data_IF_644629949446
#
_entry.id   IF_644629949446
#
_cell.length_a   1.000
_cell.length_b   1.000
_cell.length_c   1.000
_cell.angle_alpha   90.00
_cell.angle_beta   90.00
_cell.angle_gamma   90.00
#
_symmetry.space_group_name_H-M   'P 1'
#
loop_
_entity.id
_entity.type
_entity.pdbx_description
1 polymer ?
#
# COMPACT_ATOMS: atom_id res chain seq x y z
N UNK A 1 6.03 -17.63 -23.42
CA UNK A 1 5.78 -16.70 -24.66
C UNK A 1 7.39 -16.33 -24.81
N UNK A 2 8.20 -16.53 -25.82
CA UNK A 2 9.31 -15.88 -25.77
C UNK A 2 8.80 -14.46 -26.11
N UNK A 3 9.71 -13.30 -26.31
CA UNK A 3 10.01 -11.91 -26.44
C UNK A 3 9.25 -11.86 -27.92
N UNK A 4 9.84 -12.27 -28.70
CA UNK A 4 9.53 -12.65 -30.22
C UNK A 4 8.33 -12.96 -30.23
N UNK A 5 7.88 -14.13 -29.99
CA UNK A 5 6.42 -14.76 -29.75
C UNK A 5 5.71 -13.64 -29.11
N UNK A 6 5.63 -12.84 -28.42
CA UNK A 6 4.78 -11.99 -27.88
C UNK A 6 4.42 -10.65 -28.87
N UNK A 7 5.92 -10.22 -29.18
CA UNK A 7 5.75 -9.39 -30.48
C UNK A 7 4.89 -9.85 -31.60
N UNK A 8 4.69 -10.71 -31.98
CA UNK A 8 3.85 -11.42 -33.44
C UNK A 8 2.70 -11.22 -32.87
N UNK A 9 2.57 -11.83 -31.43
CA UNK A 9 1.55 -11.87 -31.05
C UNK A 9 0.50 -10.84 -31.25
N UNK A 10 1.23 -9.68 -30.52
CA UNK A 10 0.56 -8.36 -30.59
C UNK A 10 0.38 -7.59 -31.61
N UNK A 11 1.48 -7.84 -33.02
CA UNK A 11 0.57 -7.54 -34.11
C UNK A 11 -0.61 -8.49 -34.54
N UNK A 12 -0.87 -9.37 -34.33
CA UNK A 12 -2.02 -9.98 -35.18
C UNK A 12 -3.17 -9.88 -34.64
N UNK A 13 -3.02 -9.93 -33.12
CA UNK A 13 -3.81 -9.13 -31.80
C UNK A 13 -4.23 -7.31 -32.06
N UNK A 14 -3.23 -6.71 -32.56
CA UNK A 14 -3.73 -4.91 -32.63
C UNK A 14 -4.37 -4.69 -34.21
N UNK A 15 -4.15 -5.92 -35.03
CA UNK A 15 -4.30 -6.17 -36.60
C UNK A 15 -6.75 -5.92 -36.02
N UNK A 16 -6.54 -7.64 -35.67
CA UNK A 16 -8.11 -7.59 -35.42
C UNK A 16 -8.40 -7.28 -34.62
N UNK A 17 -7.97 -6.00 -33.81
CA UNK A 17 -8.55 -5.22 -32.52
C UNK A 17 -9.06 -3.91 -33.48
N UNK A 18 -8.25 -3.39 -34.08
CA UNK A 18 -8.38 -1.92 -34.66
C UNK A 18 -8.59 -1.65 -36.18
N UNK A 19 -8.68 -2.86 -37.03
CA UNK A 19 -9.11 -3.46 -38.40
C UNK A 19 -10.13 -2.56 -38.85
N UNK A 20 -11.94 -2.92 -37.80
CA UNK A 20 -12.94 -2.45 -37.78
C UNK A 20 -13.46 -1.29 -36.88
N UNK A 21 -14.22 0.23 -37.31
CA UNK A 21 -14.98 0.71 -36.23
C UNK A 21 -15.84 0.21 -36.27
N UNK A 22 -16.33 0.12 -35.07
CA UNK A 22 -18.08 0.11 -34.58
C UNK A 22 -18.89 1.11 -35.11
N UNK A 23 -20.18 0.83 -35.98
CA UNK A 23 -21.02 1.36 -36.49
C UNK A 23 -21.58 2.32 -35.76
N UNK A 24 -21.06 3.56 -35.91
CA UNK A 24 -21.55 4.92 -35.09
C UNK A 24 -22.88 5.25 -35.28
N UNK A 25 -24.10 4.56 -36.41
CA UNK A 25 -25.21 5.28 -36.24
C UNK A 25 -26.57 5.19 -34.85
N UNK A 26 -25.99 3.75 -34.36
CA UNK A 26 -26.77 3.01 -33.49
C UNK A 26 -27.04 3.76 -32.00
N UNK A 27 -25.74 3.72 -31.77
CA UNK A 27 -25.36 4.62 -30.14
C UNK A 27 -25.73 6.31 -30.25
N UNK A 28 -25.64 6.89 -31.12
CA UNK A 28 -25.83 8.41 -31.14
C UNK A 28 -27.36 8.74 -30.81
N UNK A 29 -28.06 7.71 -31.10
CA UNK A 29 -29.42 7.77 -30.07
C UNK A 29 -29.86 7.86 -28.65
N UNK A 30 -28.74 7.24 -27.80
CA UNK A 30 -28.83 6.75 -26.38
C UNK A 30 -27.89 8.07 -25.68
N UNK A 31 -27.74 9.23 -26.04
CA UNK A 31 -26.79 9.87 -25.26
C UNK A 31 -25.39 9.62 -24.49
N UNK A 32 -25.33 8.19 -25.09
CA UNK A 32 -24.04 7.61 -24.50
C UNK A 32 -22.98 8.45 -24.93
N UNK A 33 -21.47 7.94 -24.00
CA UNK A 33 -20.23 7.79 -24.73
C UNK A 33 -20.10 6.52 -26.18
N UNK A 34 -20.02 6.83 -26.96
CA UNK A 34 -19.37 5.82 -27.96
C UNK A 34 -18.38 5.23 -27.91
N UNK A 35 -18.23 3.79 -27.62
CA UNK A 35 -16.83 3.36 -28.02
C UNK A 35 -16.39 3.37 -29.22
N UNK A 36 -15.41 3.03 -29.43
CA UNK A 36 -14.69 3.30 -30.74
C UNK A 36 -14.60 1.84 -31.86
N UNK A 37 -14.49 0.90 -30.73
CA UNK A 37 -13.55 -0.23 -31.53
C UNK A 37 -14.73 -1.45 -30.62
N UNK A 38 -14.90 -2.56 -30.79
CA UNK A 38 -15.62 -3.57 -30.64
C UNK A 38 -14.86 -4.40 -29.14
N UNK A 39 -15.47 -4.29 -28.24
CA UNK A 39 -15.34 -5.34 -26.60
C UNK A 39 -14.79 -6.71 -27.06
N UNK A 40 -16.00 -7.73 -28.36
CA UNK A 40 -16.15 -8.48 -28.69
C UNK A 40 -14.74 -9.10 -29.11
N UNK A 41 -13.93 -8.09 -30.17
CA UNK A 41 -12.91 -8.79 -30.76
C UNK A 41 -11.87 -8.19 -30.11
N UNK A 42 -11.51 -7.81 -29.12
CA UNK A 42 -10.50 -7.60 -27.98
C UNK A 42 -10.54 -9.56 -27.08
N UNK A 43 -12.01 -9.14 -26.73
CA UNK A 43 -12.07 -10.52 -26.05
C UNK A 43 -11.79 -11.90 -26.92
N UNK A 44 -11.87 -11.25 -28.41
CA UNK A 44 -11.74 -12.97 -29.11
C UNK A 44 -10.18 -13.15 -29.51
N UNK A 45 -9.50 -11.71 -29.43
CA UNK A 45 -8.47 -11.48 -30.01
C UNK A 45 -7.45 -12.21 -28.59
N UNK A 46 -7.58 -11.93 -27.45
CA UNK A 46 -7.14 -12.73 -26.14
C UNK A 46 -7.32 -14.10 -26.10
N UNK A 47 -8.73 -14.41 -26.16
CA UNK A 47 -9.33 -15.72 -26.28
C UNK A 47 -8.59 -16.72 -27.57
N UNK A 48 -7.62 -15.82 -28.60
CA UNK A 48 -7.10 -16.71 -29.67
C UNK A 48 -6.00 -16.77 -28.88
N UNK A 49 -5.11 -15.82 -28.36
CA UNK A 49 -3.77 -15.86 -27.70
C UNK A 49 -4.08 -17.48 -26.77
N UNK A 50 -4.62 -17.11 -25.86
CA UNK A 50 -4.99 -18.39 -25.10
C UNK A 50 -5.01 -19.92 -25.67
N UNK A 51 -5.98 -19.65 -26.43
CA UNK A 51 -5.97 -21.14 -27.04
C UNK A 51 -4.73 -21.62 -27.52
N UNK A 52 -4.11 -20.65 -28.42
CA UNK A 52 -2.41 -21.05 -29.09
C UNK A 52 -1.63 -22.05 -28.46
N UNK A 53 -1.74 -21.23 -26.97
CA UNK A 53 -0.85 -21.85 -25.30
C UNK A 53 -1.54 -22.71 -24.77
N UNK A 54 -2.47 -23.37 -25.09
CA UNK A 54 -2.86 -24.69 -24.62
C UNK A 54 -3.80 -23.91 -23.09
N UNK A 55 -4.25 -22.84 -23.32
CA UNK A 55 -4.97 -22.54 -21.76
C UNK A 55 -6.37 -22.02 -21.91
N UNK A 56 -7.05 -22.72 -21.53
CA UNK A 56 -8.43 -23.42 -21.67
C UNK A 56 -9.34 -21.90 -21.74
N UNK A 57 -10.04 -21.20 -22.61
CA UNK A 57 -9.87 -19.55 -22.87
C UNK A 57 -11.70 -19.47 -21.99
N UNK A 58 -12.46 -20.57 -21.73
CA UNK A 58 -13.38 -20.53 -20.92
C UNK A 58 -13.63 -21.16 -19.60
N UNK A 59 -12.76 -21.05 -18.61
CA UNK A 59 -12.92 -21.70 -17.84
C UNK A 59 -13.14 -20.14 -17.07
N UNK A 60 -13.90 -20.60 -16.08
CA UNK A 60 -14.71 -19.51 -14.61
C UNK A 60 -14.00 -19.43 -14.21
N UNK A 61 -14.20 -17.88 -13.56
CA UNK A 61 -12.48 -17.46 -12.47
C UNK A 61 -13.78 -17.94 -10.89
N UNK A 62 -13.12 -19.20 -10.42
CA UNK A 62 -13.25 -18.62 -9.03
C UNK A 62 -12.07 -18.07 -7.98
N UNK A 63 -12.70 -17.38 -7.18
CA UNK A 63 -11.79 -16.69 -6.28
C UNK A 63 -11.21 -17.75 -5.20
N UNK A 64 -10.78 -18.49 -5.28
CA UNK A 64 -10.14 -19.19 -4.37
C UNK A 64 -8.54 -19.78 -4.58
N UNK A 65 -7.48 -19.01 -4.53
CA UNK A 65 -6.11 -19.29 -4.65
C UNK A 65 -5.78 -18.45 -5.80
N UNK A 66 -5.76 -16.85 -5.89
CA UNK A 66 -4.67 -15.94 -6.14
C UNK A 66 -4.14 -16.40 -7.59
N UNK A 67 -4.77 -16.83 -9.02
CA UNK A 67 -4.51 -16.84 -9.88
C UNK A 67 -5.57 -16.33 -10.99
N UNK A 68 -5.35 -15.08 -11.57
CA UNK A 68 -5.91 -14.13 -11.99
C UNK A 68 -6.02 -14.22 -13.66
N UNK A 69 -6.72 -14.72 -14.64
CA UNK A 69 -6.70 -14.52 -16.09
C UNK A 69 -7.09 -13.99 -17.18
N UNK A 70 -8.36 -13.16 -16.33
CA UNK A 70 -9.08 -12.08 -16.38
C UNK A 70 -8.57 -10.33 -16.40
N UNK A 71 -7.21 -10.21 -15.82
CA UNK A 71 -6.71 -8.95 -15.67
C UNK A 71 -6.68 -8.39 -17.03
N UNK A 72 -5.90 -9.26 -18.09
CA UNK A 72 -5.61 -8.64 -19.70
C UNK A 72 -6.37 -7.91 -20.35
N UNK A 73 -7.87 -8.21 -19.69
CA UNK A 73 -9.16 -8.16 -20.79
C UNK A 73 -9.13 -6.48 -19.94
N UNK A 74 -9.99 -7.04 -18.75
CA UNK A 74 -10.09 -5.83 -18.05
C UNK A 74 -9.36 -4.39 -17.94
N UNK A 75 -7.97 -4.33 -17.75
CA UNK A 75 -6.43 -3.72 -17.91
C UNK A 75 -6.49 -3.37 -19.46
N UNK A 76 -6.91 -3.56 -20.49
CA UNK A 76 -7.05 -3.24 -21.36
C UNK A 76 -8.26 -2.51 -22.22
N UNK A 77 -9.80 -2.83 -21.31
CA UNK A 77 -11.15 -1.89 -21.82
C UNK A 77 -11.04 -0.05 -21.65
N UNK A 78 -9.66 0.58 -22.44
CA UNK A 78 -9.63 1.69 -22.30
C UNK A 78 -10.82 2.74 -22.55
N UNK A 79 -11.04 3.67 -21.39
CA UNK A 79 -12.98 3.99 -21.71
C UNK A 79 -12.54 4.90 -23.09
N UNK A 80 -13.93 5.25 -23.60
CA UNK A 80 -14.08 5.46 -24.90
C UNK A 80 -13.49 4.70 -26.42
N UNK A 81 -12.30 3.81 -25.89
CA UNK A 81 -11.96 2.72 -27.07
C UNK A 81 -12.96 1.28 -26.94
N UNK A 82 -13.38 0.97 -26.01
CA UNK A 82 -14.10 -0.18 -25.44
C UNK A 82 -15.00 0.30 -24.73
N UNK A 83 -15.87 -0.80 -24.50
CA UNK A 83 -17.14 -0.79 -23.79
C UNK A 83 -16.36 -1.86 -22.09
N UNK A 84 -17.25 -0.66 -21.07
CA UNK A 84 -16.24 -1.97 -19.65
C UNK A 84 -16.71 -3.11 -20.07
N UNK A 85 -15.96 -3.48 -18.89
CA UNK A 85 -16.04 -5.42 -18.83
C UNK A 85 -16.90 -5.59 -17.69
N UNK A 86 -18.07 -6.39 -17.72
CA UNK A 86 -18.87 -6.82 -16.79
C UNK A 86 -18.09 -8.13 -16.59
N UNK A 87 -17.56 -8.15 -15.35
CA UNK A 87 -17.43 -9.91 -14.82
C UNK A 87 -18.12 -9.98 -13.42
N UNK A 88 -19.33 -10.44 -13.10
CA UNK A 88 -19.70 -11.05 -12.51
C UNK A 88 -20.80 -9.97 -11.85
N UNK A 89 -21.17 -9.50 -11.39
CA UNK A 89 -21.93 -8.36 -11.16
C UNK A 89 -21.30 -6.56 -10.85
N UNK A 90 -19.91 -6.73 -11.12
CA UNK A 90 -18.84 -5.57 -11.18
C UNK A 90 -18.03 -5.19 -12.41
N UNK A 91 -18.32 -3.83 -13.13
CA UNK A 91 -18.07 -3.58 -14.28
C UNK A 91 -15.92 -3.00 -14.22
N UNK A 92 -15.80 -3.18 -15.10
CA UNK A 92 -14.65 -2.92 -14.81
C UNK A 92 -13.94 -2.57 -16.17
N UNK A 93 -12.66 -1.33 -16.31
CA UNK A 93 -12.45 -0.59 -16.81
C UNK A 93 -10.98 -0.47 -17.44
N UNK A 94 -9.97 -0.19 -18.02
CA UNK A 94 -8.74 0.24 -18.28
C UNK A 94 -7.85 0.42 -16.89
N UNK A 95 -6.72 -0.03 -16.48
CA UNK A 95 -6.69 0.37 -15.24
C UNK A 95 -5.47 1.32 -15.63
N UNK A 96 -5.30 2.23 -17.12
CA UNK A 96 -4.87 3.30 -17.47
C UNK A 96 -5.25 4.82 -16.91
N UNK A 97 -6.49 4.80 -16.01
CA UNK A 97 -7.26 5.45 -15.34
C UNK A 97 -6.58 5.28 -13.95
N UNK A 98 -5.04 5.76 -13.87
CA UNK A 98 -4.85 5.98 -12.39
C UNK A 98 -3.53 5.31 -11.81
N UNK A 99 -3.42 4.64 -12.43
CA UNK A 99 -2.06 2.96 -12.16
C UNK A 99 -1.56 2.11 -13.85
N UNK A 100 -1.27 3.65 -14.88
CA UNK A 100 -0.87 3.17 -16.32
C UNK A 100 0.47 3.32 -15.62
N UNK A 101 1.13 3.43 -14.78
CA UNK A 101 2.62 2.92 -14.42
C UNK A 101 2.20 1.94 -13.00
N UNK A 102 2.15 0.69 -12.78
CA UNK A 102 1.99 0.36 -11.97
C UNK A 102 3.01 -0.11 -10.87
N UNK A 103 4.17 0.69 -10.63
CA UNK A 103 5.31 0.83 -9.75
C UNK A 103 5.12 0.73 -8.63
N UNK A 104 3.83 1.59 -7.86
CA UNK A 104 3.32 1.82 -6.64
C UNK A 104 2.30 0.54 -6.36
N UNK A 105 1.37 0.06 -7.19
CA UNK A 105 0.63 -1.14 -6.26
C UNK A 105 1.34 -2.29 -6.47
N UNK A 106 2.35 -2.46 -6.96
CA UNK A 106 3.41 -3.92 -7.09
C UNK A 106 4.22 -3.40 -6.02
N UNK A 107 4.57 -2.25 -5.88
CA UNK A 107 5.44 -2.41 -4.28
C UNK A 107 4.22 -2.51 -3.12
N UNK A 108 3.21 -1.96 -3.42
CA UNK A 108 2.34 -2.41 -1.90
C UNK A 108 1.84 -3.47 -2.05
N UNK A 109 1.43 -4.25 -3.16
CA UNK A 109 0.93 -5.94 -2.73
C UNK A 109 2.35 -6.78 -2.60
N UNK A 110 3.19 -6.41 -3.01
CA UNK A 110 4.52 -7.13 -2.79
C UNK A 110 5.14 -6.79 -1.53
N UNK A 111 4.68 -5.76 -0.93
CA UNK A 111 4.83 -5.40 0.62
C UNK A 111 4.42 -6.45 1.57
N UNK A 112 2.65 -6.28 1.09
CA UNK A 112 1.78 -6.49 1.65
C UNK A 112 2.32 -8.34 1.87
N UNK A 113 2.16 -9.08 0.64
CA UNK A 113 2.42 -10.55 0.76
C UNK A 113 3.67 -11.20 0.80
N UNK A 114 5.23 -10.48 1.15
CA UNK A 114 5.96 -10.48 1.00
C UNK A 114 6.79 -10.13 2.95
N UNK A 115 6.53 -8.83 3.37
CA UNK A 115 6.81 -8.63 4.41
C UNK A 115 5.50 -7.92 5.15
N UNK A 116 4.57 -8.81 5.55
CA UNK A 116 3.62 -8.90 6.55
C UNK A 116 3.73 -7.88 7.96
N UNK A 117 4.92 -8.54 7.75
CA UNK A 117 5.61 -8.37 9.48
C UNK A 117 6.57 -7.57 9.65
N UNK A 118 7.25 -6.80 8.30
CA UNK A 118 8.54 -5.71 8.37
C UNK A 118 7.92 -4.51 7.55
N UNK A 119 7.14 -4.83 6.20
CA UNK A 119 7.18 -3.44 5.35
C UNK A 119 8.11 -3.16 4.99
N UNK A 120 9.22 -3.88 4.77
CA UNK A 120 10.59 -3.72 4.22
C UNK A 120 10.68 -4.33 2.97
N UNK A 121 10.09 -3.64 1.70
CA UNK A 121 10.40 -4.61 0.82
C UNK A 121 11.96 -4.65 -0.14
N UNK A 122 12.46 -3.49 0.08
CA UNK A 122 13.58 -3.12 -0.81
C UNK A 122 14.96 -4.08 -0.45
N UNK A 123 15.14 -4.45 0.48
CA UNK A 123 15.99 -5.32 1.04
C UNK A 123 16.03 -7.21 0.16
N UNK A 124 14.63 -7.04 -0.14
CA UNK A 124 14.45 -8.79 -0.54
C UNK A 124 14.53 -9.05 -1.92
N UNK A 125 14.49 -7.44 -2.87
CA UNK A 125 14.50 -7.29 -4.42
C UNK A 125 15.67 -7.26 -5.04
N UNK A 126 16.07 -8.58 -5.35
CA UNK A 126 17.42 -8.38 -6.41
C UNK A 126 17.43 -7.70 -7.34
N UNK A 127 16.54 -7.39 -8.07
CA UNK A 127 15.99 -6.08 -9.35
C UNK A 127 15.12 -5.83 -9.60
N UNK A 128 14.38 -4.64 -9.28
CA UNK A 128 13.36 -3.91 -10.09
C UNK A 128 13.56 -3.33 -11.26
N UNK A 129 12.61 -3.99 -12.45
CA UNK A 129 12.78 -3.84 -13.71
C UNK A 129 11.15 -2.89 -14.13
N UNK A 130 11.07 -1.34 -14.43
CA UNK A 130 10.29 -1.10 -14.86
C UNK A 130 10.39 -0.81 -16.22
N UNK A 131 9.32 -1.35 -17.27
CA UNK A 131 9.18 -1.33 -18.68
C UNK A 131 8.29 -0.03 -19.08
N UNK A 132 8.67 1.01 -19.53
CA UNK A 132 7.15 2.28 -19.87
C UNK A 132 6.82 1.78 -21.71
N UNK A 133 6.23 2.44 -21.96
CA UNK A 133 5.20 2.29 -23.33
C UNK A 133 5.76 3.71 -23.94
N UNK A 134 6.61 4.25 -23.60
CA UNK A 134 6.76 5.46 -24.47
C UNK A 134 6.36 6.73 -24.17
N UNK A 135 6.61 8.30 -24.28
CA UNK A 135 5.97 9.31 -24.08
C UNK A 135 5.47 9.42 -25.70
N UNK A 136 3.83 9.76 -25.61
CA UNK A 136 3.24 10.37 -26.99
C UNK A 136 3.27 11.81 -26.94
N UNK A 137 4.30 12.72 -26.05
CA UNK A 137 4.22 14.15 -26.23
C UNK A 137 2.96 14.69 -26.08
N UNK A 138 3.15 16.12 -26.58
CA UNK A 138 1.90 17.24 -26.33
C UNK A 138 1.27 17.69 -27.47
N UNK A 139 0.23 16.71 -27.98
CA UNK A 139 -0.33 16.84 -29.32
C UNK A 139 -1.31 18.47 -29.10
N UNK A 140 -1.10 18.87 -30.01
CA UNK A 140 -2.23 20.07 -30.28
C UNK A 140 -3.05 19.74 -31.10
N UNK A 141 -4.72 19.71 -31.30
CA UNK A 141 -5.62 18.90 -32.01
C UNK A 141 -6.20 20.43 -32.87
N UNK A 142 -6.62 20.47 -34.08
CA UNK A 142 -7.44 21.54 -34.49
C UNK A 142 -8.67 21.28 -34.40
N UNK A 143 -9.04 19.47 -34.46
CA UNK A 143 -10.29 19.24 -34.29
C UNK A 143 -11.41 18.49 -33.13
N UNK A 144 -12.34 19.03 -32.97
CA UNK A 144 -13.42 19.16 -31.35
C UNK A 144 -13.84 17.65 -31.22
N UNK A 145 -13.78 16.45 -32.03
CA UNK A 145 -13.64 15.01 -31.83
C UNK A 145 -13.28 14.73 -30.94
N UNK A 146 -11.80 15.20 -31.30
CA UNK A 146 -10.09 14.41 -30.95
C UNK A 146 -9.71 14.67 -29.51
N UNK A 147 -9.91 16.06 -28.77
CA UNK A 147 -9.61 17.03 -28.21
C UNK A 147 -9.82 15.84 -26.73
N UNK A 148 -10.96 15.86 -26.40
CA UNK A 148 -11.02 14.68 -24.91
C UNK A 148 -10.00 13.96 -25.01
N UNK A 149 -10.05 13.11 -25.99
CA UNK A 149 -8.89 11.57 -26.39
C UNK A 149 -7.43 12.48 -26.10
N UNK A 150 -7.34 13.27 -27.04
CA UNK A 150 -5.42 13.84 -26.39
C UNK A 150 -5.03 14.34 -24.68
N UNK A 151 -6.43 14.69 -24.47
CA UNK A 151 -6.58 15.41 -23.02
C UNK A 151 -6.47 13.97 -21.85
N UNK A 152 -7.21 12.58 -22.27
CA UNK A 152 -7.02 11.85 -21.73
C UNK A 152 -5.54 10.77 -21.38
N UNK A 153 -4.90 10.81 -22.73
CA UNK A 153 -3.95 10.58 -23.29
C UNK A 153 -2.96 11.72 -22.47
N UNK A 154 -2.87 12.70 -22.27
CA UNK A 154 -1.79 13.46 -21.77
C UNK A 154 -2.08 13.67 -20.42
N UNK A 155 -2.91 13.24 -20.14
CA UNK A 155 -3.32 12.96 -18.66
C UNK A 155 -2.93 11.38 -17.88
N UNK A 156 -2.74 10.44 -18.48
CA UNK A 156 -2.10 9.43 -18.39
C UNK A 156 -0.65 9.39 -18.56
N UNK A 157 -0.28 10.11 -19.45
CA UNK A 157 1.24 10.07 -19.57
C UNK A 157 2.14 11.04 -18.67
N UNK A 158 0.87 11.63 -17.74
CA UNK A 158 1.64 12.92 -16.83
C UNK A 158 1.42 12.09 -15.90
N UNK A 159 0.41 11.07 -15.20
CA UNK A 159 0.62 10.47 -14.33
C UNK A 159 1.30 9.21 -14.03
N UNK A 160 1.24 8.48 -15.29
CA UNK A 160 2.74 7.71 -15.35
C UNK A 160 4.21 8.03 -15.15
N UNK A 161 4.45 9.54 -15.65
CA UNK A 161 5.92 10.23 -15.09
C UNK A 161 5.78 10.38 -13.91
N UNK A 162 4.38 11.10 -13.49
CA UNK A 162 4.73 11.73 -11.93
C UNK A 162 5.10 9.94 -10.80
N UNK A 163 4.29 8.82 -10.90
CA UNK A 163 4.13 7.80 -10.21
C UNK A 163 6.29 7.34 -10.63
N UNK A 164 6.37 7.19 -11.77
CA UNK A 164 7.76 6.97 -11.92
C UNK A 164 8.93 7.68 -10.82
N UNK A 165 8.24 9.15 -11.16
CA UNK A 165 9.44 9.82 -10.46
C UNK A 165 9.17 9.67 -8.92
N UNK A 166 7.76 9.38 -8.07
CA UNK A 166 7.77 8.78 -7.28
C UNK A 166 8.42 7.79 -6.83
N UNK A 167 8.26 6.54 -7.93
CA UNK A 167 9.08 5.47 -7.58
C UNK A 167 10.63 5.46 -7.33
N UNK A 168 11.26 6.55 -8.28
CA UNK A 168 12.57 6.43 -8.20
C UNK A 168 13.08 7.05 -6.95
N UNK A 169 12.44 8.14 -6.57
CA UNK A 169 12.62 8.54 -5.10
C UNK A 169 12.60 7.51 -4.36
N UNK A 170 11.66 6.68 -4.23
CA UNK A 170 11.69 5.48 -2.96
C UNK A 170 12.47 4.62 -3.02
N UNK A 171 12.88 4.29 -4.62
CA UNK A 171 13.74 3.07 -5.17
C UNK A 171 15.19 4.11 -5.12
N UNK A 172 15.57 5.10 -5.15
CA UNK A 172 16.86 5.67 -5.35
C UNK A 172 18.31 5.18 -5.02
N UNK A 173 18.31 4.55 -3.18
CA UNK A 173 19.33 3.37 -3.51
C UNK A 173 19.22 2.16 -4.45
N UNK A 174 18.35 1.47 -4.45
CA UNK A 174 18.53 0.30 -5.46
C UNK A 174 18.82 1.10 -6.97
N UNK A 175 18.19 2.09 -7.40
CA UNK A 175 18.70 2.57 -8.33
C UNK A 175 20.47 3.26 -8.76
N UNK A 176 20.66 4.03 -7.28
CA UNK A 176 22.28 3.92 -7.09
C UNK A 176 23.44 2.98 -7.35
N UNK A 177 22.59 1.71 -6.89
CA UNK A 177 23.12 0.81 -6.41
C UNK A 177 23.12 -0.44 -8.13
N UNK A 178 22.43 0.19 -9.02
CA UNK A 178 22.28 -0.68 -10.35
C UNK A 178 21.24 -1.95 -9.81
N UNK A 179 20.40 -2.07 -8.56
CA UNK A 179 19.38 -3.21 -8.72
C UNK A 179 17.80 -2.47 -9.13
N UNK A 180 17.48 -1.45 -9.45
CA UNK A 180 16.22 -0.59 -10.07
C UNK A 180 16.19 -0.04 -11.30
N UNK A 181 15.78 -0.36 -12.54
CA UNK A 181 16.29 0.12 -13.89
C UNK A 181 14.90 0.33 -14.33
N UNK A 182 14.53 1.67 -15.09
CA UNK A 182 13.59 2.26 -15.57
C UNK A 182 14.01 2.03 -17.35
N UNK A 183 13.09 1.55 -18.16
CA UNK A 183 13.50 1.58 -19.65
C UNK A 183 12.06 2.61 -20.09
N UNK A 184 12.59 2.98 -20.68
CA UNK A 184 11.17 4.16 -21.24
C UNK A 184 11.69 4.80 -22.90
N UNK A 185 10.98 4.85 -23.83
CA UNK A 185 11.26 5.17 -24.78
C UNK A 185 10.82 6.69 -25.03
N UNK A 186 11.52 8.13 -24.49
CA UNK A 186 11.18 9.26 -24.12
C UNK A 186 10.96 9.75 -25.54
N UNK A 187 11.22 9.97 -26.63
CA UNK A 187 10.97 11.03 -27.81
C UNK A 187 11.11 9.40 -29.16
N UNK A 188 10.30 10.26 -29.98
CA UNK A 188 10.33 9.92 -31.27
C UNK A 188 8.79 8.92 -31.59
N UNK A 189 7.70 9.05 -30.53
CA UNK A 189 6.47 8.38 -30.40
C UNK A 189 5.22 9.69 -30.48
N UNK A 190 5.77 11.14 -30.09
CA UNK A 190 4.94 11.85 -30.05
C UNK A 190 3.84 12.03 -31.40
N UNK A 191 3.83 11.74 -32.04
CA UNK A 191 2.58 11.65 -33.32
C UNK A 191 1.56 10.25 -33.32
N UNK A 192 1.89 9.12 -32.43
CA UNK A 192 1.53 7.96 -32.55
C UNK A 192 0.29 7.22 -31.54
N UNK A 193 -0.80 7.50 -32.30
CA UNK A 193 -1.94 6.86 -31.46
C UNK A 193 -1.94 5.50 -30.76
N UNK A 194 -2.57 5.62 -29.58
CA UNK A 194 -3.25 4.06 -29.32
C UNK A 194 -3.36 2.81 -30.15
N UNK A 195 -4.75 3.56 -31.25
CA UNK A 195 -5.15 2.68 -32.65
C UNK A 195 -4.35 2.69 -33.38
N UNK A 196 -3.10 3.11 -33.67
CA UNK A 196 -2.83 3.18 -34.98
C UNK A 196 -1.35 1.85 -35.15
N UNK A 197 -2.27 0.63 -35.33
CA UNK A 197 -1.71 -0.47 -35.22
C UNK A 197 -0.68 -0.40 -37.08
N UNK A 198 -0.77 0.30 -37.64
CA UNK A 198 -0.04 0.74 -38.82
C UNK A 198 1.08 1.16 -38.89
N UNK A 199 1.16 2.06 -37.49
CA UNK A 199 2.78 2.24 -36.76
C UNK A 199 3.49 0.95 -36.27
N UNK A 200 3.36 -0.20 -36.67
CA UNK A 200 4.84 -1.21 -36.33
C UNK A 200 5.79 -0.94 -36.61
N UNK A 201 6.35 -1.03 -37.41
CA UNK A 201 7.42 -0.10 -38.22
C UNK A 201 8.20 0.73 -37.67
N UNK A 202 7.32 2.22 -37.38
CA UNK A 202 7.58 3.38 -36.23
C UNK A 202 7.84 3.01 -35.12
N UNK A 203 7.39 1.94 -33.95
CA UNK A 203 7.02 2.04 -33.18
C UNK A 203 8.74 0.83 -32.87
N UNK A 204 8.84 -0.62 -33.75
CA UNK A 204 10.29 -0.88 -33.85
C UNK A 204 11.42 -0.27 -33.67
N UNK A 205 11.55 0.60 -34.74
CA UNK A 205 12.58 1.61 -35.46
C UNK A 205 12.89 2.27 -33.92
N UNK A 206 12.10 2.99 -33.46
CA UNK A 206 11.94 4.16 -31.80
C UNK A 206 12.54 3.04 -31.13
N UNK A 207 11.85 2.47 -30.76
CA UNK A 207 12.41 0.80 -29.68
C UNK A 207 13.81 0.47 -30.05
N UNK A 208 14.51 0.12 -31.34
CA UNK A 208 15.86 -0.10 -32.04
C UNK A 208 16.81 0.91 -31.41
N UNK A 209 16.28 1.91 -32.04
CA UNK A 209 17.05 3.40 -31.89
C UNK A 209 17.34 3.87 -29.84
N UNK A 210 16.10 3.64 -29.52
CA UNK A 210 16.69 3.93 -27.96
C UNK A 210 17.43 2.90 -27.07
N UNK A 211 17.50 1.61 -27.59
CA UNK A 211 18.15 0.93 -27.58
C UNK A 211 19.54 0.76 -28.14
N UNK A 212 19.93 1.66 -29.26
CA UNK A 212 20.87 1.51 -29.38
C UNK A 212 22.02 2.88 -28.59
N UNK A 213 21.35 3.49 -28.14
CA UNK A 213 22.05 4.77 -27.23
C UNK A 213 23.06 4.27 -26.20
N UNK A 214 23.80 4.95 -26.02
CA UNK A 214 24.85 4.40 -25.61
C UNK A 214 24.82 4.41 -23.88
N UNK A 215 24.08 5.26 -23.08
CA UNK A 215 23.69 5.68 -22.15
C UNK A 215 22.60 3.71 -21.84
N UNK A 216 21.73 3.47 -22.98
CA UNK A 216 20.80 2.75 -22.63
C UNK A 216 21.45 1.03 -23.01
N UNK A 217 22.48 1.49 -23.70
CA UNK A 217 23.40 0.06 -23.91
C UNK A 217 23.87 -0.24 -22.44
N UNK A 218 24.37 0.76 -21.88
CA UNK A 218 25.59 0.63 -20.66
C UNK A 218 24.10 0.05 -19.57
N UNK A 219 22.95 0.97 -19.23
CA UNK A 219 22.06 0.42 -18.24
C UNK A 219 21.46 -0.97 -18.45
N UNK A 220 21.50 -1.36 -19.58
CA UNK A 220 20.38 -2.55 -20.32
C UNK A 220 21.78 -3.24 -19.79
N UNK A 221 22.81 -3.86 -20.41
CA UNK A 221 23.62 -4.15 -19.53
C UNK A 221 24.48 -4.23 -18.07
N UNK A 222 24.19 -3.40 -17.46
CA UNK A 222 24.16 -3.61 -15.90
C UNK A 222 22.59 -4.43 -15.47
N UNK A 223 21.77 -4.40 -15.93
CA UNK A 223 20.65 -5.09 -15.50
C UNK A 223 20.42 -5.84 -16.04
N UNK A 224 21.05 -6.26 -17.22
CA UNK A 224 21.58 -8.10 -17.27
C UNK A 224 22.66 -9.13 -16.51
N UNK A 225 23.64 -8.07 -16.32
CA UNK A 225 25.03 -8.63 -15.28
C UNK A 225 24.29 -8.92 -13.73
N UNK A 226 23.47 -7.69 -13.23
CA UNK A 226 22.86 -7.85 -12.32
C UNK A 226 21.83 -9.10 -12.01
N UNK A 227 20.88 -9.33 -12.86
CA UNK A 227 20.30 -10.60 -12.94
C UNK A 227 20.98 -11.72 -13.21
N UNK A 228 22.00 -11.39 -14.25
CA UNK A 228 23.15 -12.95 -14.18
C UNK A 228 24.09 -13.33 -12.60
N UNK A 229 23.83 -12.14 -11.86
CA UNK A 229 24.43 -12.79 -10.14
C UNK A 229 23.45 -12.93 -9.62
N UNK A 230 22.44 -13.65 -10.21
CA UNK A 230 21.56 -13.78 -9.01
C UNK A 230 21.92 -15.67 -8.68
N UNK A 231 22.19 -15.76 -7.61
CA UNK A 231 23.52 -16.68 -7.13
C UNK A 231 22.14 -18.23 -6.44
N UNK A 232 20.80 -17.50 -6.38
CA UNK A 232 20.00 -18.73 -5.46
C UNK A 232 18.58 -19.21 -6.52
N UNK A 233 18.41 -20.40 -6.27
CA UNK A 233 17.23 -20.91 -6.58
C UNK A 233 16.16 -20.00 -5.52
N UNK A 234 14.93 -19.53 -6.16
CA UNK A 234 14.03 -19.03 -5.68
C UNK A 234 13.07 -19.96 -4.49
N UNK A 235 13.52 -20.71 -4.02
CA UNK A 235 12.87 -21.77 -2.80
C UNK A 235 12.21 -20.88 -1.77
N UNK A 236 11.29 -21.55 -1.02
CA UNK A 236 10.09 -20.86 0.33
C UNK A 236 11.53 -20.94 1.31
N UNK A 237 12.34 -21.79 1.42
CA UNK A 237 13.15 -21.84 2.04
C UNK A 237 14.30 -20.28 2.40
N UNK A 238 14.54 -19.71 0.97
CA UNK A 238 15.75 -19.21 0.76
C UNK A 238 14.74 -17.88 1.10
N UNK A 239 13.58 -17.42 0.60
CA UNK A 239 12.63 -16.61 0.91
C UNK A 239 12.30 -15.88 1.95
N UNK A 240 12.22 -17.43 3.12
CA UNK A 240 12.07 -17.01 4.38
C UNK A 240 13.47 -17.10 5.13
N UNK A 241 14.60 -17.23 4.72
CA UNK A 241 16.28 -16.88 5.25
C UNK A 241 16.16 -15.45 4.63
N UNK A 242 15.70 -14.70 3.73
CA UNK A 242 15.95 -13.20 3.52
C UNK A 242 14.98 -12.31 4.17
N UNK A 243 14.11 -13.34 4.33
CA UNK A 243 12.96 -12.36 4.97
C UNK A 243 13.41 -12.48 6.65
N UNK A 244 14.33 -13.62 7.12
CA UNK A 244 14.79 -13.65 8.39
C UNK A 244 15.92 -12.50 8.50
N UNK A 245 16.83 -12.72 7.70
CA UNK A 245 17.89 -11.73 7.29
C UNK A 245 17.06 -10.12 7.51
N UNK A 246 16.14 -9.85 6.76
CA UNK A 246 15.26 -8.34 6.65
C UNK A 246 15.47 -8.20 8.36
N UNK A 247 14.92 -9.50 9.02
CA UNK A 247 14.10 -8.81 10.74
C UNK A 247 15.42 -9.07 11.28
N UNK A 248 16.47 -9.24 11.39
CA UNK A 248 17.56 -9.48 11.88
C UNK A 248 18.40 -8.00 11.47
N UNK A 249 18.42 -7.36 10.11
CA UNK A 249 18.88 -6.30 9.50
C UNK A 249 18.33 -5.46 10.52
N UNK A 250 16.80 -5.53 10.81
CA UNK A 250 16.20 -4.41 11.54
C UNK A 250 16.25 -4.16 13.10
N UNK A 251 16.47 -5.35 13.48
CA UNK A 251 16.74 -6.09 14.99
C UNK A 251 18.83 -5.55 15.26
N UNK A 252 19.65 -4.95 14.10
CA UNK A 252 21.15 -4.98 14.04
C UNK A 252 21.02 -3.83 12.99
N UNK A 253 20.42 -3.20 12.18
CA UNK A 253 19.98 -1.82 12.12
C UNK A 253 19.86 -1.54 13.91
N UNK A 254 20.97 -1.02 14.39
CA UNK A 254 20.51 0.46 15.36
C UNK A 254 20.46 1.35 14.23
N UNK A 255 18.85 2.26 14.21
CA UNK A 255 18.36 2.92 13.43
C UNK A 255 19.54 4.01 12.86
N UNK A 256 20.05 4.17 11.49
CA UNK A 256 20.83 5.11 11.55
C UNK A 256 20.23 6.07 12.22
N UNK A 257 20.89 6.70 13.31
CA UNK A 257 19.93 7.60 14.58
C UNK A 257 19.11 8.78 13.58
N UNK A 258 17.58 8.79 12.85
CA UNK A 258 17.56 9.55 11.95
C UNK A 258 17.33 10.35 13.26
N UNK A 259 17.39 11.46 13.68
CA UNK A 259 17.63 12.12 14.87
C UNK A 259 16.59 13.00 14.24
N UNK A 260 15.34 12.85 14.32
CA UNK A 260 14.21 13.85 14.78
C UNK A 260 14.59 15.13 15.78
N UNK A 261 14.61 16.57 15.32
CA UNK A 261 14.69 17.32 16.05
C UNK A 261 13.74 17.38 17.52
N UNK A 262 13.70 18.00 18.51
CA UNK A 262 12.91 18.03 19.61
C UNK A 262 11.24 18.68 18.91
N UNK A 263 11.52 19.38 18.24
CA UNK A 263 10.02 20.11 17.13
C UNK A 263 9.70 18.96 16.28
N UNK A 264 10.49 18.57 15.49
CA UNK A 264 9.49 17.46 15.22
C UNK A 264 8.85 16.36 15.22
N UNK A 265 9.76 16.01 16.72
CA UNK A 265 9.01 15.16 17.58
C UNK A 265 7.09 15.39 18.03
N UNK A 266 7.47 16.76 18.39
CA UNK A 266 6.98 17.52 19.42
C UNK A 266 5.71 17.97 18.00
N UNK A 267 5.82 17.72 16.58
CA UNK A 267 4.95 18.10 15.68
C UNK A 267 4.01 17.04 15.32
N UNK A 268 4.75 15.80 15.21
CA UNK A 268 4.11 14.36 15.36
C UNK A 268 3.41 13.72 16.02
N UNK A 269 3.24 14.27 17.52
CA UNK A 269 2.66 14.39 18.81
C UNK A 269 1.58 15.08 18.43
N UNK A 270 1.83 16.29 18.07
CA UNK A 270 0.30 17.51 17.84
C UNK A 270 -0.56 16.96 16.70
N UNK A 271 0.06 16.14 15.37
CA UNK A 271 -0.44 15.70 14.37
C UNK A 271 -1.46 14.48 15.04
N UNK A 272 -0.95 13.90 15.80
CA UNK A 272 -1.43 12.64 16.49
C UNK A 272 -2.35 13.10 17.24
N UNK A 273 -2.54 13.82 18.05
CA UNK A 273 -3.26 14.14 19.17
C UNK A 273 -4.43 15.08 18.47
N UNK A 274 -4.11 15.49 17.13
CA UNK A 274 -5.03 16.58 16.64
C UNK A 274 -6.15 15.04 15.83
N UNK A 275 -5.29 14.10 15.58
CA UNK A 275 -5.94 13.06 14.56
C UNK A 275 -6.89 12.22 15.51
N UNK A 276 -6.73 12.22 16.76
CA UNK A 276 -7.56 11.81 17.53
C UNK A 276 -8.89 12.56 18.48
N UNK A 277 -8.28 13.79 17.80
CA UNK A 277 -10.03 14.88 18.07
C UNK A 277 -10.69 15.13 17.36
N UNK A 278 -10.55 14.82 16.24
CA UNK A 278 -11.63 14.76 14.73
C UNK A 278 -12.33 14.10 15.33
N UNK A 279 -13.85 14.20 14.49
CA UNK A 279 -15.28 13.54 14.36
C UNK A 279 -15.40 12.87 12.99
N UNK A 280 -15.51 11.47 12.80
CA UNK A 280 -14.91 10.37 13.49
C UNK A 280 -13.15 11.19 13.61
N UNK A 281 -12.98 10.32 14.55
CA UNK A 281 -11.15 10.12 14.85
C UNK A 281 -10.60 9.16 13.66
N UNK A 282 -10.01 9.45 13.21
CA UNK A 282 -8.54 9.09 12.45
C UNK A 282 -7.47 8.14 13.43
N UNK A 283 -7.86 6.97 13.18
CA UNK A 283 -7.50 6.20 14.36
C UNK A 283 -6.14 5.65 13.81
N UNK A 284 -6.08 5.10 12.56
CA UNK A 284 -4.97 4.95 11.84
C UNK A 284 -3.58 6.31 11.83
N UNK A 285 -4.04 7.28 11.38
CA UNK A 285 -3.24 7.94 10.95
C UNK A 285 -2.54 8.81 12.90
N UNK A 286 -3.41 8.65 13.67
CA UNK A 286 -2.79 8.82 14.80
C UNK A 286 -2.13 7.98 15.18
N UNK A 287 -2.25 6.45 14.92
CA UNK A 287 -1.41 5.63 15.43
C UNK A 287 0.02 5.79 14.85
N UNK A 288 0.12 6.07 13.16
CA UNK A 288 1.43 5.98 12.72
C UNK A 288 2.20 7.14 13.51
N UNK A 289 1.59 8.53 13.18
CA UNK A 289 2.51 9.35 13.69
C UNK A 289 2.59 9.22 15.37
N UNK A 290 2.04 8.86 16.52
CA UNK A 290 2.55 8.60 17.41
C UNK A 290 3.64 7.35 17.54
N UNK A 291 3.60 6.61 16.74
CA UNK A 291 4.42 4.98 16.97
C UNK A 291 5.66 5.94 16.45
N UNK A 292 6.30 6.52 15.27
CA UNK A 292 6.76 7.88 14.74
C UNK A 292 7.88 8.22 15.88
N UNK A 293 6.66 9.29 16.44
CA UNK A 293 7.31 9.77 17.33
C UNK A 293 7.89 9.21 18.60
N UNK A 294 7.52 7.84 18.91
CA UNK A 294 8.32 6.68 19.88
C UNK A 294 8.86 6.06 20.01
N UNK A 295 9.69 5.96 18.01
CA UNK A 295 10.70 5.39 18.06
C UNK A 295 11.83 6.37 17.86
N UNK A 296 11.64 7.96 17.62
CA UNK A 296 12.62 8.65 17.60
C UNK A 296 12.81 9.07 19.51
N UNK A 297 11.90 9.02 19.86
CA UNK A 297 11.98 9.05 21.87
C UNK A 297 12.87 8.00 22.08
N UNK A 298 12.82 6.84 21.85
CA UNK A 298 13.60 5.50 22.29
C UNK A 298 14.81 5.21 21.69
N UNK A 299 15.44 6.13 20.53
CA UNK A 299 16.28 6.33 19.72
C UNK A 299 17.61 7.19 20.80
N UNK A 300 17.01 8.28 21.72
CA UNK A 300 17.80 9.27 21.97
C UNK A 300 17.98 8.82 23.23
N UNK A 301 19.25 8.88 23.84
CA UNK A 301 19.23 7.96 25.43
C UNK A 301 19.46 9.29 26.18
N UNK A 302 19.17 10.38 25.73
CA UNK A 302 18.71 11.47 26.49
C UNK A 302 17.58 11.80 26.93
N UNK A 303 16.25 10.92 26.11
CA UNK A 303 15.30 11.35 26.35
C UNK A 303 14.50 11.17 28.17
N UNK A 304 14.04 12.15 28.34
CA UNK A 304 13.25 11.83 29.83
C UNK A 304 12.22 10.90 30.00
N UNK A 305 12.58 9.53 30.99
CA UNK A 305 11.56 8.63 30.83
C UNK A 305 9.94 8.98 31.01
N UNK A 306 9.88 9.82 31.59
CA UNK A 306 8.12 10.76 31.75
C UNK A 306 7.69 11.00 30.12
N UNK A 307 8.48 11.31 29.44
CA UNK A 307 8.13 11.62 28.13
C UNK A 307 7.95 10.42 27.10
N UNK A 308 8.15 9.11 27.70
CA UNK A 308 8.55 8.02 26.65
C UNK A 308 6.80 7.79 27.25
N UNK A 309 7.04 7.74 28.54
CA UNK A 309 5.39 6.92 29.12
C UNK A 309 4.31 7.80 28.52
N UNK A 310 4.11 8.91 29.14
CA UNK A 310 3.21 10.01 28.42
C UNK A 310 3.06 9.54 27.22
N UNK A 311 4.02 9.28 26.54
CA UNK A 311 3.75 8.68 24.52
C UNK A 311 2.84 7.20 24.22
N UNK A 312 3.51 6.48 25.45
CA UNK A 312 3.11 5.18 25.53
C UNK A 312 1.26 5.25 26.11
N UNK A 313 1.12 6.30 27.29
CA UNK A 313 -0.08 6.17 27.58
C UNK A 313 -1.16 6.70 26.40
N UNK A 314 -0.59 7.43 25.67
CA UNK A 314 -1.41 7.99 24.25
C UNK A 314 -1.47 7.02 23.40
N UNK A 315 -0.43 5.83 23.13
CA UNK A 315 -0.85 4.84 22.06
C UNK A 315 -1.33 3.81 22.66
N UNK A 316 -1.74 3.24 24.05
CA UNK A 316 -2.42 2.47 24.63
C UNK A 316 -3.71 3.04 24.41
N UNK A 317 -4.24 4.24 24.63
CA UNK A 317 -6.03 4.81 24.46
C UNK A 317 -6.17 4.74 22.83
N UNK A 318 -5.38 4.86 22.38
CA UNK A 318 -5.43 4.67 20.33
C UNK A 318 -5.28 3.24 20.03
N UNK A 319 -4.35 2.22 20.57
CA UNK A 319 -4.64 1.00 20.23
C UNK A 319 -6.22 0.32 21.00
N UNK A 320 -6.64 0.83 22.18
CA UNK A 320 -7.58 0.69 22.90
C UNK A 320 -9.26 0.64 21.75
N UNK A 321 -8.98 1.91 21.25
CA UNK A 321 -9.54 2.62 19.83
C UNK A 321 -9.63 1.78 18.56
N UNK A 322 -8.63 1.54 18.06
CA UNK A 322 -8.40 0.86 16.96
C UNK A 322 -9.09 -0.85 17.46
N UNK A 323 -8.49 -1.28 18.43
CA UNK A 323 -9.53 -2.56 18.89
C UNK A 323 -11.05 -2.16 19.33
N UNK A 324 -11.29 -1.30 19.91
CA UNK A 324 -13.42 -1.31 19.73
C UNK A 324 -13.68 -0.90 18.34
N UNK A 325 -12.74 -0.15 17.24
CA UNK A 325 -13.11 0.20 15.97
C UNK A 325 -13.33 -1.37 15.06
N UNK A 326 -11.95 -2.16 14.99
CA UNK A 326 -12.19 -2.95 14.54
C UNK A 326 -13.43 -4.35 14.19
N UNK A 327 -13.62 -4.32 12.73
CA UNK A 327 -14.57 -5.25 12.26
C UNK A 327 -14.21 -6.87 12.47
N UNK A 328 -12.73 -7.17 12.16
CA UNK A 328 -12.21 -8.55 12.34
C UNK A 328 -12.31 -8.82 13.64
N UNK A 329 -12.67 -9.56 14.58
CA UNK A 329 -11.92 -10.32 15.84
C UNK A 329 -10.90 -10.67 15.59
N UNK A 330 -9.94 -10.77 15.30
CA UNK A 330 -8.35 -11.08 14.79
C UNK A 330 -8.10 -9.52 15.23
N UNK A 331 -7.92 -8.67 14.19
CA UNK A 331 -7.79 -7.51 14.24
C UNK A 331 -8.00 -6.77 15.70
N UNK A 332 -9.24 -7.07 15.93
CA UNK A 332 -9.53 -6.76 17.46
C UNK A 332 -8.73 -6.96 18.82
N UNK A 333 -8.33 -8.63 18.73
CA UNK A 333 -7.20 -9.05 19.46
C UNK A 333 -5.81 -8.40 19.81
N UNK A 334 -5.65 -8.24 18.44
CA UNK A 334 -4.42 -7.90 17.83
C UNK A 334 -4.08 -6.49 18.47
N UNK A 335 -5.25 -5.27 18.22
CA UNK A 335 -4.90 -4.18 18.55
C UNK A 335 -5.22 -3.95 20.45
N UNK A 336 -5.41 -5.07 20.94
CA UNK A 336 -5.61 -5.57 22.34
C UNK A 336 -4.65 -6.09 22.92
N UNK A 337 -3.63 -6.67 22.26
CA UNK A 337 -2.64 -6.90 22.78
C UNK A 337 -1.76 -5.83 22.69
N UNK A 338 -1.16 -5.05 21.29
CA UNK A 338 -0.50 -3.81 21.29
C UNK A 338 -0.99 -2.85 22.18
N UNK A 339 -2.00 -2.76 22.54
CA UNK A 339 -2.46 -1.93 24.16
C UNK A 339 -2.05 -2.15 25.31
N UNK A 340 -1.35 -3.69 25.30
CA UNK A 340 -0.69 -3.83 26.78
C UNK A 340 0.63 -4.18 26.50
N UNK A 341 0.78 -3.95 25.22
CA UNK A 341 2.50 -3.91 25.58
C UNK A 341 2.62 -2.11 25.69
N UNK A 342 1.88 -1.32 25.15
CA UNK A 342 2.32 0.15 25.05
C UNK A 342 2.06 0.20 26.89
N UNK A 343 0.71 -0.04 27.42
CA UNK A 343 1.06 -0.28 28.99
C UNK A 343 1.60 -0.23 29.78
N UNK A 344 2.41 -1.45 29.27
CA UNK A 344 3.91 -2.16 29.96
C UNK A 344 4.48 -1.21 30.13
N UNK A 345 4.89 -0.72 28.91
CA UNK A 345 6.21 0.20 28.96
C UNK A 345 5.65 1.64 29.29
N UNK A 346 4.44 1.91 29.50
CA UNK A 346 4.41 3.41 29.73
C UNK A 346 4.28 3.22 31.50
N UNK A 347 4.09 2.14 32.29
CA UNK A 347 4.20 2.04 33.44
C UNK A 347 5.85 1.55 33.65
N UNK A 348 7.00 0.97 33.01
CA UNK A 348 8.21 0.53 33.28
C UNK A 348 8.71 2.11 33.53
N UNK A 349 8.28 3.04 32.39
CA UNK A 349 8.91 4.04 31.98
C UNK A 349 8.46 5.29 32.80
N UNK A 350 7.02 5.46 33.87
CA UNK A 350 6.46 6.06 34.95
C UNK A 350 7.56 5.97 35.91
N UNK A 351 7.78 4.51 36.33
CA UNK A 351 8.46 3.66 37.68
C UNK A 351 10.01 4.54 37.24
N UNK A 352 10.49 4.21 36.17
CA UNK A 352 12.22 4.94 36.29
C UNK A 352 12.28 6.43 35.91
N UNK A 353 10.94 6.93 35.48
CA UNK A 353 10.68 8.77 36.15
C UNK A 353 10.48 8.98 37.66
N UNK A 354 10.33 8.18 38.54
CA UNK A 354 10.13 8.15 40.25
C UNK A 354 8.82 9.11 39.92
N UNK A 355 7.92 9.10 39.34
CA UNK A 355 6.52 9.76 39.12
C UNK A 355 5.51 8.68 39.89
N UNK A 356 5.20 8.96 40.75
CA UNK A 356 4.06 8.20 41.27
C UNK A 356 2.60 8.63 40.69
N UNK A 357 2.47 9.66 40.14
CA UNK A 357 1.20 10.27 39.77
C UNK A 357 1.01 9.70 38.50
N UNK A 358 1.91 9.71 37.69
CA UNK A 358 2.11 9.30 36.31
C UNK A 358 2.20 7.40 36.64
N UNK A 359 2.99 6.68 37.30
CA UNK A 359 2.53 5.34 37.61
C UNK A 359 1.23 4.99 37.92
N UNK A 360 0.51 5.98 38.74
CA UNK A 360 -0.98 5.69 39.11
C UNK A 360 -1.58 5.46 37.70
N UNK A 361 -1.76 6.34 36.73
CA UNK A 361 -2.25 6.67 35.23
C UNK A 361 -1.75 5.50 34.23
N UNK A 362 -0.30 5.21 34.39
CA UNK A 362 -0.43 3.93 34.10
C UNK A 362 -0.60 2.37 34.08
N UNK A 363 -0.97 1.91 35.60
CA UNK A 363 -1.72 1.24 36.30
C UNK A 363 -3.20 1.43 35.89
N UNK A 364 -3.72 2.29 35.98
CA UNK A 364 -5.15 2.30 35.63
C UNK A 364 -5.56 2.33 34.11
N UNK A 365 -4.66 2.85 33.20
CA UNK A 365 -4.41 2.51 32.23
C UNK A 365 -4.63 1.13 31.71
N UNK A 366 -3.52 -0.16 32.60
CA UNK A 366 -3.24 -1.46 32.23
C UNK A 366 -4.56 -1.65 32.74
N UNK A 367 -5.08 -1.67 33.77
CA UNK A 367 -6.23 -2.31 33.74
C UNK A 367 -7.54 -2.20 33.00
N UNK A 368 -8.00 -0.77 32.28
CA UNK A 368 -8.51 -1.01 31.24
C UNK A 368 -8.33 -2.06 30.19
N UNK A 369 -7.22 -2.13 29.90
CA UNK A 369 -6.73 -3.09 28.92
C UNK A 369 -6.92 -4.30 29.52
N UNK A 370 -6.67 -4.88 30.51
CA UNK A 370 -7.25 -5.73 31.29
C UNK A 370 -8.78 -6.46 31.03
N UNK A 371 -9.80 -4.91 31.63
CA UNK A 371 -10.62 -5.51 31.26
C UNK A 371 -11.25 -5.77 29.62
N UNK A 372 -10.61 -5.00 28.86
CA UNK A 372 -10.95 -4.82 27.63
C UNK A 372 -10.53 -6.86 27.00
N UNK A 373 -9.70 -6.90 27.12
CA UNK A 373 -9.21 -8.05 26.89
C UNK A 373 -9.42 -9.40 27.42
N UNK A 374 -10.43 -9.12 28.58
CA UNK A 374 -10.96 -10.22 29.21
C UNK A 374 -12.69 -10.46 27.81
N UNK A 375 -12.62 -8.83 27.85
CA UNK A 375 -14.00 -8.44 27.06
C UNK A 375 -14.40 -9.14 25.79
N UNK A 376 -12.68 -9.21 25.11
CA UNK A 376 -12.97 -9.68 23.70
C UNK A 376 -12.16 -10.58 23.56
N UNK A 377 -11.28 -11.97 24.86
CA UNK A 377 -11.56 -13.33 24.43
C UNK A 377 -12.38 -14.00 25.17
N UNK A 378 -13.76 -13.69 25.58
CA UNK A 378 -14.77 -14.42 26.55
C UNK A 378 -14.29 -14.79 27.76
N UNK A 379 -13.45 -14.06 28.79
CA UNK A 379 -13.25 -14.42 30.00
C UNK A 379 -14.16 -14.90 30.89
N UNK A 380 -13.75 -16.07 31.80
CA UNK A 380 -14.34 -16.67 32.71
C UNK A 380 -15.45 -15.66 34.08
N UNK A 381 -16.40 -15.94 34.37
CA UNK A 381 -16.98 -15.31 35.51
C UNK A 381 -15.12 -14.60 36.26
N UNK A 382 -14.91 -16.03 37.25
CA UNK A 382 -13.51 -15.55 37.44
C UNK A 382 -12.43 -13.95 37.25
N UNK A 383 -12.39 -14.37 35.74
CA UNK A 383 -11.06 -13.56 35.31
C UNK A 383 -11.94 -12.29 35.12
N UNK A 384 -13.14 -12.01 34.92
CA UNK A 384 -13.97 -10.83 35.06
C UNK A 384 -13.71 -10.22 36.28
N UNK A 385 -14.52 -10.79 37.42
CA UNK A 385 -14.32 -10.32 38.67
C UNK A 385 -13.15 -9.99 38.88
N UNK A 386 -11.40 -10.57 38.65
CA UNK A 386 -10.77 -10.06 39.05
C UNK A 386 -9.95 -8.83 38.41
N UNK A 387 -10.44 -8.74 37.03
CA UNK A 387 -10.27 -7.63 36.39
C UNK A 387 -11.01 -6.10 36.52
N UNK A 388 -12.24 -6.63 37.10
CA UNK A 388 -13.45 -5.73 38.17
C UNK A 388 -12.92 -4.88 38.93
N UNK A 389 -12.78 -5.59 40.01
CA UNK A 389 -11.78 -5.37 41.15
C UNK A 389 -10.22 -4.81 41.00
N UNK A 390 -9.42 -4.60 40.52
CA UNK A 390 -8.16 -4.53 39.92
C UNK A 390 -8.34 -3.24 39.31
N UNK A 391 -9.69 -2.81 38.34
CA UNK A 391 -10.09 -1.79 37.68
C UNK A 391 -10.39 -0.50 38.68
N UNK A 392 -11.26 -0.95 39.72
CA UNK A 392 -11.59 -0.29 40.99
C UNK A 392 -10.88 0.27 41.64
N UNK A 393 -9.44 -0.91 41.91
CA UNK A 393 -8.41 -0.16 43.20
C UNK A 393 -7.68 0.70 42.20
N UNK A 394 -7.34 0.51 41.28
CA UNK A 394 -6.82 1.96 40.37
C UNK A 394 -7.02 2.77 40.58
N UNK A 395 -8.53 3.09 40.18
CA UNK A 395 -9.63 4.71 40.19
C UNK A 395 -8.76 4.97 40.99
N UNK A 396 -9.06 4.54 42.69
CA UNK A 396 -9.29 4.48 43.89
C UNK A 396 -7.70 4.95 43.99
N UNK A 397 -6.55 4.63 43.84
CA UNK A 397 -4.99 5.10 44.02
C UNK A 397 -4.72 6.26 43.17
N UNK A 398 -6.13 6.70 41.94
CA UNK A 398 -5.62 7.58 41.37
C UNK A 398 -6.37 9.09 41.95
N UNK A 399 -7.63 8.65 43.13
CA UNK A 399 -8.46 9.52 43.65
C UNK A 399 -7.30 10.44 44.50
N UNK A 400 -5.77 9.56 45.47
CA UNK A 400 -4.59 10.60 45.72
C UNK A 400 -4.41 11.77 45.01
N UNK A 401 -4.54 11.43 43.91
CA UNK A 401 -3.89 12.80 43.08
C UNK A 401 -4.50 13.67 42.70
N UNK A 402 -6.05 14.13 42.60
CA UNK A 402 -7.16 14.97 42.35
C UNK A 402 -6.98 16.21 42.81
N UNK A 403 -5.65 16.71 43.26
CA UNK A 403 -5.02 18.04 42.96
C UNK A 403 -4.13 18.21 41.42
N UNK A 404 -3.72 17.32 40.88
CA UNK A 404 -3.33 17.11 39.67
C UNK A 404 -3.46 16.57 38.65
N UNK A 405 -4.79 15.38 38.72
CA UNK A 405 -4.97 14.81 37.89
C UNK A 405 -6.62 15.20 37.16
N UNK A 406 -6.80 15.33 36.52
CA UNK A 406 -8.63 15.59 36.59
C UNK A 406 -9.34 13.66 36.66
N UNK A 407 -9.39 13.68 37.60
CA UNK A 407 -10.20 12.56 38.04
C UNK A 407 -10.98 11.87 37.52
N UNK A 408 -12.32 12.65 37.32
CA UNK A 408 -13.47 12.71 36.37
C UNK A 408 -13.41 11.73 35.54
N UNK A 409 -12.45 12.48 34.53
CA UNK A 409 -11.96 11.82 33.15
C UNK A 409 -11.86 10.18 33.09
N UNK A 410 -11.33 9.90 34.34
CA UNK A 410 -10.71 8.70 34.35
C UNK A 410 -12.16 7.73 35.21
N UNK A 411 -13.14 8.50 35.89
CA UNK A 411 -14.42 7.72 36.32
C UNK A 411 -14.96 7.87 34.96
N UNK A 412 -14.99 8.41 34.44
CA UNK A 412 -16.03 8.31 33.09
C UNK A 412 -15.56 7.19 32.15
N UNK A 413 -14.52 7.19 32.23
CA UNK A 413 -13.34 6.06 31.37
C UNK A 413 -13.83 4.55 32.56
N UNK A 414 -13.80 4.57 33.32
CA UNK A 414 -13.60 3.21 33.95
C UNK A 414 -15.53 2.94 34.28
N UNK A 415 -15.92 3.71 34.25
CA UNK A 415 -17.07 3.56 34.13
C UNK A 415 -17.83 2.64 32.29
N UNK A 416 -17.02 3.62 31.68
CA UNK A 416 -17.30 2.99 30.27
C UNK A 416 -17.01 1.08 30.05
N UNK A 417 -15.56 0.94 30.47
CA UNK A 417 -14.36 -0.37 30.73
C UNK A 417 -15.51 -1.52 31.34
N UNK A 418 -16.14 -0.77 32.83
CA UNK A 418 -16.91 -1.87 33.54
C UNK A 418 -18.63 -2.30 33.32
N UNK A 419 -18.97 -0.94 32.22
CA UNK A 419 -19.87 -1.35 31.21
C UNK A 419 -19.76 -2.49 30.31
N UNK A 420 -18.36 -2.25 29.54
CA UNK A 420 -18.61 -4.04 28.90
C UNK A 420 -18.64 -5.04 29.53
N UNK A 421 -17.58 -5.15 30.76
CA UNK A 421 -17.99 -6.52 31.62
C UNK A 421 -19.61 -7.23 31.76
N UNK A 422 -20.32 -5.88 32.07
CA UNK A 422 -21.69 -5.86 32.15
C UNK A 422 -22.76 -6.47 30.87
N UNK A 423 -21.70 -6.42 29.56
CA UNK A 423 -22.85 -6.79 28.58
C UNK A 423 -22.11 -8.31 28.25
N UNK A 424 -21.71 -9.32 28.77
CA UNK A 424 -21.23 -10.20 28.91
C UNK A 424 -21.58 -10.99 29.80
#
# INVERSE_FOLDING_TARGET
MTVDECIDAYKKMMRQIFEKKENRSVFKRLGGVTPQFSSKELENAIKQVLRSRGVNAEEKFETKGGKCKLPALATSAAPTYFSPIAISSSHFIDGALGANNPCLELEEEATDLWCEETGHLQPLVKCFVSIGTGNPGVRSVSDKGWKYFVETLAKEATETEATNQKWLGRWRDAVEKGRAFRFNVDHGLEGVGLAEWKEGDLLESTAATYLGKRGTIGDVRACVENLRAKEYEPTVEFTNFLKQQAKVQDGQRSPAQAKATPTEIAELISLGTSSLRKNPPNLPQAYINLTTALSFLRADPATPPKNVSRLCQKLTQTSLLLSMSARSGTKRKQHADQAREYADKALENAKMADDECMVAQAEFMGACVGVWKVFVNGGSIEKREVVEVLLGQRLDELRAFEGTVGVRAYEEMAGTYLGYLRKM
#
